data_IF_081612928866
#
_entry.id   IF_081612928866
#
_cell.length_a   1.000
_cell.length_b   1.000
_cell.length_c   1.000
_cell.angle_alpha   90.00
_cell.angle_beta   90.00
_cell.angle_gamma   90.00
#
_symmetry.space_group_name_H-M   'P 1'
#
loop_
_entity.id
_entity.type
_entity.pdbx_description
1 polymer ?
#
# COMPACT_ATOMS: atom_id res chain seq x y z
N UNK A 1 -51.90 68.06 -24.79
CA UNK A 1 -50.87 68.65 -25.07
C UNK A 1 -49.01 69.03 -24.89
N UNK A 2 -48.04 67.76 -24.85
CA UNK A 2 -47.09 67.45 -23.78
C UNK A 2 -46.06 68.81 -23.51
N UNK A 3 -45.53 69.29 -21.97
CA UNK A 3 -44.58 68.89 -22.09
C UNK A 3 -43.89 68.34 -20.65
N UNK A 4 -42.88 67.99 -20.83
CA UNK A 4 -42.05 67.03 -19.66
C UNK A 4 -41.48 67.99 -18.97
N UNK A 5 -41.00 67.07 -17.52
CA UNK A 5 -40.22 66.83 -16.75
C UNK A 5 -39.65 67.93 -15.87
N UNK A 6 -39.58 68.23 -14.36
CA UNK A 6 -38.31 68.61 -13.94
C UNK A 6 -38.11 68.11 -12.46
N UNK A 7 -37.17 67.65 -12.36
CA UNK A 7 -36.60 66.75 -11.02
C UNK A 7 -36.12 67.39 -9.76
N UNK A 8 -36.15 67.34 -8.46
CA UNK A 8 -35.24 67.05 -7.03
C UNK A 8 -36.03 67.13 -6.28
N UNK A 9 -35.66 66.37 -5.61
CA UNK A 9 -35.50 65.65 -4.03
C UNK A 9 -36.48 65.77 -2.90
N UNK A 10 -36.45 65.00 -2.23
CA UNK A 10 -36.02 65.24 -1.12
C UNK A 10 -35.92 63.71 -0.01
N UNK A 11 -34.79 63.59 -0.19
CA UNK A 11 -34.32 61.99 0.70
C UNK A 11 -35.01 62.30 2.25
N UNK A 12 -35.74 61.63 3.06
CA UNK A 12 -36.19 61.43 4.20
C UNK A 12 -35.26 60.14 4.82
N UNK A 13 -34.76 60.59 6.09
CA UNK A 13 -34.32 59.90 7.13
C UNK A 13 -33.01 59.14 6.99
N UNK A 14 -31.86 59.87 7.97
CA UNK A 14 -32.09 59.37 9.47
C UNK A 14 -31.70 58.39 9.74
N UNK A 15 -30.48 58.03 9.84
CA UNK A 15 -29.65 57.40 11.59
C UNK A 15 -30.38 56.35 11.99
N UNK A 16 -29.86 55.18 12.29
CA UNK A 16 -29.50 55.01 13.69
C UNK A 16 -28.39 53.75 13.09
N UNK A 17 -27.20 53.91 13.52
CA UNK A 17 -26.33 52.56 13.56
C UNK A 17 -26.58 51.81 15.14
N UNK A 18 -27.73 51.26 15.03
CA UNK A 18 -27.61 50.16 16.12
C UNK A 18 -26.35 48.85 15.65
N UNK A 19 -25.42 49.23 16.29
CA UNK A 19 -23.88 47.89 16.53
C UNK A 19 -25.09 46.78 17.60
N UNK A 20 -25.85 46.09 17.22
CA UNK A 20 -26.44 44.57 18.00
C UNK A 20 -25.64 43.92 17.65
N UNK A 21 -24.75 42.78 18.32
CA UNK A 21 -24.14 41.78 18.87
C UNK A 21 -25.23 40.54 18.18
N UNK A 22 -25.15 40.16 16.73
CA UNK A 22 -25.74 38.97 16.44
C UNK A 22 -24.86 38.10 17.41
N UNK A 23 -25.82 38.09 18.77
CA UNK A 23 -25.61 36.49 19.06
C UNK A 23 -25.22 34.90 18.11
N UNK A 24 -24.57 34.60 18.19
CA UNK A 24 -24.16 33.26 16.90
C UNK A 24 -24.35 32.04 17.74
N UNK A 25 -25.47 31.86 17.53
CA UNK A 25 -25.84 30.65 18.08
C UNK A 25 -25.21 29.24 17.54
N UNK A 26 -24.28 29.30 18.07
CA UNK A 26 -23.49 27.78 18.10
C UNK A 26 -23.79 26.45 17.39
N UNK A 27 -24.05 26.14 16.40
CA UNK A 27 -24.83 25.16 16.18
C UNK A 27 -23.94 23.49 16.75
N UNK A 28 -24.90 23.02 17.52
CA UNK A 28 -23.79 21.92 18.39
C UNK A 28 -22.88 21.22 17.48
N UNK A 29 -21.65 21.22 17.58
CA UNK A 29 -20.62 20.19 17.13
C UNK A 29 -20.76 18.89 17.28
N UNK A 30 -21.28 18.28 16.40
CA UNK A 30 -21.55 16.87 16.60
C UNK A 30 -20.17 16.09 17.19
N UNK A 31 -20.77 15.62 18.00
CA UNK A 31 -19.65 14.66 18.78
C UNK A 31 -18.83 14.17 18.21
N UNK A 32 -17.43 14.26 17.79
CA UNK A 32 -16.77 13.74 17.04
C UNK A 32 -17.19 11.96 17.70
N UNK A 33 -17.52 10.88 16.85
CA UNK A 33 -17.32 9.27 16.78
C UNK A 33 -16.03 9.12 18.13
N UNK A 34 -16.11 8.89 19.16
CA UNK A 34 -14.55 8.07 20.01
C UNK A 34 -13.45 7.44 18.91
N UNK A 35 -12.71 7.50 19.74
CA UNK A 35 -11.53 6.65 18.38
C UNK A 35 -11.49 5.70 18.36
N UNK A 36 -11.93 5.31 17.29
CA UNK A 36 -11.99 3.86 17.39
C UNK A 36 -10.98 3.33 17.76
N UNK A 37 -10.93 1.88 18.71
CA UNK A 37 -9.61 1.17 19.41
C UNK A 37 -9.29 0.03 18.36
N UNK A 38 -8.32 0.64 17.38
CA UNK A 38 -7.51 -0.51 16.53
C UNK A 38 -5.84 -0.88 17.26
N UNK A 39 -6.03 -1.85 18.22
CA UNK A 39 -4.71 -2.24 18.68
C UNK A 39 -3.80 -2.93 17.43
N UNK A 40 -3.02 -2.53 17.16
CA UNK A 40 -1.81 -3.64 16.60
C UNK A 40 -1.44 -4.68 17.14
N UNK A 41 -0.94 -6.38 16.58
CA UNK A 41 -0.67 -7.58 16.82
C UNK A 41 0.88 -7.32 17.62
N UNK A 42 1.07 -7.30 18.60
CA UNK A 42 2.08 -7.55 19.45
C UNK A 42 2.79 -8.66 20.22
N UNK A 43 4.29 -8.96 20.67
CA UNK A 43 4.27 -10.20 21.40
C UNK A 43 5.32 -11.11 20.98
N UNK A 44 5.07 -12.20 21.85
CA UNK A 44 6.25 -13.07 20.80
C UNK A 44 5.59 -14.59 20.70
N UNK A 45 4.02 -14.43 20.59
CA UNK A 45 3.12 -15.77 20.12
C UNK A 45 2.53 -15.73 19.23
N UNK A 46 2.55 -16.27 18.11
CA UNK A 46 2.19 -15.61 16.95
C UNK A 46 0.54 -16.14 17.02
N UNK A 47 0.19 -17.26 17.73
CA UNK A 47 -1.07 -17.49 17.70
C UNK A 47 -2.12 -16.05 18.25
N UNK A 48 -1.14 -15.88 19.28
CA UNK A 48 -2.16 -14.77 20.11
C UNK A 48 -2.21 -13.22 19.12
N UNK A 49 -1.08 -12.95 19.06
CA UNK A 49 -1.42 -11.63 17.99
C UNK A 49 -1.91 -11.89 16.58
N UNK A 50 -2.28 -12.78 15.98
CA UNK A 50 -2.99 -13.34 14.90
C UNK A 50 -4.61 -13.14 15.35
N UNK A 51 -5.17 -13.56 16.34
CA UNK A 51 -6.23 -13.37 17.09
C UNK A 51 -6.06 -11.81 17.47
N UNK A 52 -5.62 -10.98 18.25
CA UNK A 52 -5.61 -9.39 17.82
C UNK A 52 -5.38 -8.84 16.52
N UNK A 53 -4.89 -9.55 15.28
CA UNK A 53 -5.56 -9.25 14.12
C UNK A 53 -7.03 -9.43 13.23
N UNK A 54 -7.24 -10.52 13.51
CA UNK A 54 -8.43 -10.70 13.58
C UNK A 54 -9.35 -9.39 13.52
N UNK A 55 -9.56 -9.47 14.90
CA UNK A 55 -10.04 -8.47 15.48
C UNK A 55 -9.85 -7.06 15.13
N UNK A 56 -8.65 -6.93 14.69
CA UNK A 56 -8.45 -5.76 14.16
C UNK A 56 -8.77 -5.23 13.35
N UNK A 57 -8.53 -5.79 12.28
CA UNK A 57 -8.77 -5.92 10.45
C UNK A 57 -10.31 -6.11 10.40
N UNK A 58 -11.67 -7.19 11.13
CA UNK A 58 -12.54 -6.65 11.26
C UNK A 58 -13.51 -5.17 11.79
N UNK A 59 -12.94 -4.68 12.71
CA UNK A 59 -13.36 -3.52 13.50
C UNK A 59 -12.64 -2.53 12.55
N UNK A 60 -11.28 -2.47 12.03
CA UNK A 60 -10.30 -1.31 11.39
C UNK A 60 -9.82 -2.10 9.75
N UNK A 61 -10.34 -2.11 8.80
CA UNK A 61 -10.13 -2.63 7.66
C UNK A 61 -9.16 -1.84 6.70
N UNK A 62 -8.82 -0.91 7.55
CA UNK A 62 -7.66 0.18 6.90
C UNK A 62 -6.48 -0.27 7.19
N UNK A 63 -6.35 -1.08 8.59
CA UNK A 63 -5.43 -0.86 9.44
C UNK A 63 -4.84 -2.48 8.74
N UNK A 64 -5.28 -2.91 7.50
CA UNK A 64 -4.58 -4.35 7.38
C UNK A 64 -3.22 -4.41 6.83
N UNK A 65 -2.31 -3.27 6.31
CA UNK A 65 -1.07 -3.24 5.94
C UNK A 65 -0.30 -2.82 7.62
N UNK A 66 -0.97 -2.03 8.18
CA UNK A 66 -0.20 -2.18 9.38
C UNK A 66 0.24 -3.73 10.26
N UNK A 67 -1.34 -4.29 10.52
CA UNK A 67 -1.71 -5.41 11.11
C UNK A 67 -0.59 -6.41 10.39
N UNK A 68 -0.78 -6.75 9.11
CA UNK A 68 -0.06 -7.88 8.43
C UNK A 68 1.56 -7.39 8.69
N UNK A 69 2.07 -6.45 8.81
CA UNK A 69 3.47 -6.13 9.22
C UNK A 69 3.64 -6.60 10.35
N UNK A 70 2.83 -5.95 11.22
CA UNK A 70 2.84 -6.19 12.93
C UNK A 70 2.92 -7.64 13.11
N UNK A 71 2.49 -8.76 12.61
CA UNK A 71 2.44 -9.98 12.56
C UNK A 71 4.20 -10.60 11.81
N UNK A 72 4.34 -10.10 10.55
CA UNK A 72 6.16 -10.18 10.59
C UNK A 72 6.82 -9.87 11.32
N UNK A 73 6.33 -8.73 12.51
CA UNK A 73 7.66 -8.49 13.14
C UNK A 73 7.38 -9.19 14.81
N UNK A 74 5.83 -9.60 15.00
CA UNK A 74 5.81 -10.87 15.91
C UNK A 74 6.61 -12.25 15.58
N UNK A 75 6.64 -12.68 14.10
CA UNK A 75 7.28 -13.73 13.47
C UNK A 75 9.21 -13.41 13.74
N UNK A 76 9.14 -12.45 13.84
CA UNK A 76 10.80 -11.90 13.81
C UNK A 76 11.11 -12.21 15.05
N UNK A 77 10.45 -11.90 15.82
CA UNK A 77 10.87 -12.70 17.08
C UNK A 77 11.03 -13.54 18.06
N UNK A 78 10.16 -14.97 16.94
CA UNK A 78 10.53 -15.93 16.93
C UNK A 78 10.78 -16.72 15.35
N UNK A 79 11.39 -17.07 14.65
CA UNK A 79 11.09 -17.12 13.42
C UNK A 79 11.29 -18.68 13.29
N UNK A 80 9.85 -19.16 12.73
CA UNK A 80 9.68 -20.59 12.11
C UNK A 80 8.63 -20.76 11.46
N UNK A 81 8.87 -21.90 10.66
CA UNK A 81 7.66 -22.13 9.02
C UNK A 81 6.37 -22.07 9.63
N UNK A 82 6.03 -22.07 10.89
CA UNK A 82 4.58 -22.19 10.91
C UNK A 82 4.11 -21.03 11.21
N UNK A 83 4.84 -19.93 11.58
CA UNK A 83 4.17 -18.22 11.22
C UNK A 83 3.77 -18.30 9.96
N UNK A 84 4.21 -18.41 8.80
CA UNK A 84 3.24 -18.38 7.19
C UNK A 84 2.37 -18.42 7.72
N UNK A 85 2.07 -19.84 7.79
CA UNK A 85 0.68 -21.09 7.64
C UNK A 85 -0.35 -19.89 8.63
N UNK A 86 -0.32 -19.47 10.02
CA UNK A 86 -0.63 -18.35 10.75
C UNK A 86 -1.18 -17.39 10.03
N UNK A 87 -0.52 -17.11 9.38
CA UNK A 87 -0.26 -15.30 8.63
C UNK A 87 -0.65 -15.72 7.10
N UNK A 88 -1.19 -16.69 6.69
CA UNK A 88 -1.59 -17.33 5.18
C UNK A 88 -3.63 -17.76 5.89
N UNK A 89 -3.42 -18.54 7.09
CA UNK A 89 -5.03 -18.54 7.18
C UNK A 89 -5.61 -17.52 7.86
N UNK A 90 -5.25 -16.36 8.68
CA UNK A 90 -5.50 -15.33 8.95
C UNK A 90 -5.72 -14.09 7.79
N UNK A 91 -5.21 -14.64 6.31
CA UNK A 91 -5.28 -13.61 5.04
C UNK A 91 -6.89 -14.44 4.65
N UNK A 92 -7.00 -15.81 4.60
CA UNK A 92 -7.39 -16.49 3.96
C UNK A 92 -9.05 -16.17 4.97
N UNK A 93 -9.00 -16.00 6.01
CA UNK A 93 -10.42 -15.93 6.75
C UNK A 93 -10.98 -14.29 6.67
N UNK A 94 -9.81 -13.45 6.76
CA UNK A 94 -10.41 -12.05 6.22
C UNK A 94 -10.77 -12.33 5.16
N UNK A 95 -10.26 -12.60 3.87
CA UNK A 95 -10.60 -13.13 2.66
C UNK A 95 -12.49 -13.39 2.76
N UNK A 96 -12.25 -14.64 2.87
CA UNK A 96 -13.69 -15.13 3.13
C UNK A 96 -14.94 -15.16 3.80
N UNK A 97 -14.16 -13.85 5.13
CA UNK A 97 -15.37 -12.71 5.68
C UNK A 97 -15.75 -11.96 4.71
N UNK A 98 -14.96 -11.32 3.55
CA UNK A 98 -15.50 -10.67 2.88
C UNK A 98 -14.80 -9.18 3.17
N UNK A 99 -13.75 -9.39 4.43
CA UNK A 99 -13.03 -7.92 4.88
C UNK A 99 -12.52 -7.45 4.06
N UNK A 100 -11.52 -8.27 3.13
CA UNK A 100 -10.48 -8.03 2.26
C UNK A 100 -10.31 -8.53 0.95
N UNK A 101 -10.19 -7.87 -0.54
CA UNK A 101 -10.17 -8.97 -1.79
C UNK A 101 -9.62 -10.11 -0.97
N UNK A 102 -9.89 -11.13 -2.14
CA UNK A 102 -9.18 -12.38 -2.21
C UNK A 102 -7.87 -12.16 -2.54
N UNK A 103 -7.74 -10.73 -3.74
CA UNK A 103 -6.70 -10.86 -4.97
C UNK A 103 -5.62 -9.91 -4.36
N UNK A 104 -6.13 -9.43 -3.31
CA UNK A 104 -4.94 -8.46 -2.24
C UNK A 104 -4.40 -9.77 -1.26
N UNK A 105 -5.18 -10.37 -0.62
CA UNK A 105 -5.13 -11.52 0.58
C UNK A 105 -3.85 -12.77 -0.32
N UNK A 106 -4.06 -12.74 -1.82
CA UNK A 106 -3.20 -13.28 -2.59
C UNK A 106 -1.78 -12.61 -2.43
N UNK A 107 -1.83 -11.49 -2.85
CA UNK A 107 -1.07 -10.55 -3.21
C UNK A 107 -0.12 -10.06 -2.26
N UNK A 108 -0.31 -10.10 -1.25
CA UNK A 108 0.45 -10.03 -0.07
C UNK A 108 1.55 -11.21 0.40
N UNK A 109 0.52 -12.03 0.46
CA UNK A 109 0.66 -12.78 0.96
C UNK A 109 1.91 -13.72 0.20
N UNK A 110 1.26 -13.94 -1.45
CA UNK A 110 2.93 -14.10 -2.15
C UNK A 110 3.89 -13.11 -2.57
N UNK A 111 3.62 -11.96 -2.41
CA UNK A 111 5.02 -11.08 -2.25
C UNK A 111 5.90 -11.77 -1.01
N UNK A 112 5.45 -11.75 0.21
CA UNK A 112 6.44 -11.99 1.13
C UNK A 112 6.71 -13.63 1.42
N UNK A 113 5.81 -14.37 1.21
CA UNK A 113 5.97 -15.87 1.58
C UNK A 113 6.25 -16.88 0.27
N UNK A 114 6.24 -16.00 -0.85
CA UNK A 114 6.20 -17.29 -1.75
C UNK A 114 7.59 -17.09 -1.97
N UNK A 115 8.53 -17.97 -3.01
CA UNK A 115 9.94 -17.67 -3.04
C UNK A 115 10.06 -17.15 -4.90
N UNK A 116 8.75 -17.31 -5.42
CA UNK A 116 8.09 -16.67 -6.90
C UNK A 116 7.91 -15.53 -7.17
N UNK A 117 8.77 -14.22 -7.64
CA UNK A 117 8.07 -13.30 -7.89
C UNK A 117 7.12 -13.22 -8.43
N UNK A 118 6.38 -12.33 -7.78
CA UNK A 118 4.73 -12.01 -8.40
C UNK A 118 4.76 -10.03 -9.27
N UNK A 119 5.76 -9.63 -8.97
CA UNK A 119 6.05 -8.02 -9.74
C UNK A 119 6.27 -8.06 -11.02
N UNK A 120 6.45 -9.29 -11.54
CA UNK A 120 6.98 -9.54 -12.85
C UNK A 120 6.47 -8.85 -14.16
N UNK A 121 6.36 -7.60 -14.67
CA UNK A 121 5.34 -7.17 -15.71
C UNK A 121 5.47 -7.89 -16.91
N UNK A 122 4.18 -8.46 -17.43
CA UNK A 122 4.24 -9.34 -18.90
C UNK A 122 4.70 -8.27 -19.46
N UNK A 123 5.79 -7.94 -19.92
CA UNK A 123 6.45 -7.46 -20.67
C UNK A 123 7.15 -8.33 -21.87
N UNK A 124 6.88 -8.07 -23.50
CA UNK A 124 7.55 -8.81 -24.59
C UNK A 124 9.19 -8.16 -24.31
N UNK A 125 10.14 -9.23 -24.86
CA UNK A 125 11.65 -8.88 -24.47
C UNK A 125 11.79 -8.11 -25.24
N UNK A 126 11.79 -7.50 -26.02
CA UNK A 126 11.74 -5.83 -27.00
C UNK A 126 11.33 -5.11 -25.74
N UNK A 127 10.62 -4.57 -25.35
CA UNK A 127 10.35 -3.99 -23.93
C UNK A 127 11.16 -4.39 -22.95
N UNK A 128 11.66 -5.47 -22.40
CA UNK A 128 12.00 -5.24 -21.42
C UNK A 128 13.61 -4.61 -21.04
N UNK A 129 14.74 -4.86 -22.18
CA UNK A 129 15.66 -4.24 -22.38
C UNK A 129 15.62 -2.71 -22.29
N UNK A 130 14.19 -1.66 -22.32
CA UNK A 130 13.55 -0.33 -22.51
C UNK A 130 13.48 0.02 -20.23
N UNK A 131 12.74 -0.70 -20.18
CA UNK A 131 12.47 -1.18 -18.85
C UNK A 131 13.25 -1.95 -17.88
N UNK A 132 14.43 -2.48 -18.21
CA UNK A 132 15.35 -3.16 -17.36
C UNK A 132 15.09 -2.58 -16.10
N UNK A 133 15.68 -1.16 -15.99
CA UNK A 133 16.11 -0.69 -14.15
C UNK A 133 14.77 -0.78 -13.57
N UNK A 134 13.51 -0.45 -14.60
CA UNK A 134 12.30 -0.46 -13.43
C UNK A 134 12.00 -1.74 -12.47
N UNK A 135 12.14 -2.54 -13.97
CA UNK A 135 11.75 -4.25 -13.56
C UNK A 135 12.74 -4.58 -12.59
N UNK A 136 13.73 -4.26 -12.76
CA UNK A 136 15.23 -4.74 -11.59
C UNK A 136 15.04 -4.29 -10.35
N UNK A 137 14.60 -3.16 -10.35
CA UNK A 137 13.71 -1.69 -8.98
C UNK A 137 12.72 -2.90 -8.37
N UNK A 138 11.57 -3.28 -9.00
CA UNK A 138 10.30 -4.25 -8.50
C UNK A 138 11.02 -5.20 -8.38
N UNK A 139 11.98 -5.78 -8.85
CA UNK A 139 12.25 -7.37 -8.19
C UNK A 139 13.37 -7.28 -7.26
N UNK A 140 13.65 -6.05 -7.00
CA UNK A 140 14.89 -6.07 -5.42
C UNK A 140 14.00 -5.37 -4.25
N UNK A 141 12.59 -4.85 -4.59
CA UNK A 141 11.82 -4.11 -3.25
C UNK A 141 11.35 -5.60 -3.07
N UNK A 142 10.69 -6.38 -4.13
CA UNK A 142 9.82 -7.62 -3.71
C UNK A 142 10.63 -8.47 -2.92
N UNK A 143 12.18 -8.64 -3.47
CA UNK A 143 13.28 -9.58 -2.59
C UNK A 143 13.31 -9.13 -1.35
N UNK A 144 13.33 -7.82 -1.02
CA UNK A 144 13.20 -7.27 0.54
C UNK A 144 11.66 -7.86 1.07
N UNK A 145 10.76 -7.19 0.83
CA UNK A 145 9.56 -8.25 1.15
C UNK A 145 9.65 -9.96 1.49
N UNK A 146 10.37 -10.27 0.43
CA UNK A 146 10.76 -11.73 0.81
C UNK A 146 11.20 -12.20 1.65
N UNK A 147 12.87 -11.57 1.74
CA UNK A 147 13.12 -11.71 2.88
C UNK A 147 12.75 -11.43 4.17
N UNK A 148 11.38 -10.44 4.40
CA UNK A 148 11.12 -10.07 5.65
C UNK A 148 10.17 -11.51 5.73
N UNK A 149 9.68 -11.65 5.23
CA UNK A 149 8.34 -12.70 5.02
C UNK A 149 9.22 -14.07 5.25
N UNK A 150 9.93 -14.73 4.29
CA UNK A 150 10.69 -15.91 3.88
C UNK A 150 11.88 -16.37 5.28
N UNK A 151 12.81 -15.37 5.86
CA UNK A 151 14.07 -15.34 6.38
C UNK A 151 13.45 -15.09 7.61
N UNK A 152 13.10 -13.50 8.00
CA UNK A 152 12.67 -12.86 9.10
C UNK A 152 11.76 -13.78 9.75
N UNK A 153 10.52 -14.06 9.68
CA UNK A 153 9.07 -13.77 9.87
C UNK A 153 9.30 -15.94 10.32
N UNK A 154 9.54 -16.11 8.81
CA UNK A 154 9.52 -17.80 8.69
C UNK A 154 10.59 -18.67 9.51
N UNK A 155 12.31 -18.26 9.07
CA UNK A 155 12.92 -19.16 9.12
C UNK A 155 13.31 -19.71 7.74
N UNK A 156 13.02 -19.55 6.92
CA UNK A 156 12.74 -20.30 5.67
C UNK A 156 13.87 -19.78 4.71
N UNK A 157 15.44 -20.16 5.33
CA UNK A 157 16.32 -19.40 4.58
C UNK A 157 16.32 -20.02 2.86
N UNK A 158 16.41 -21.30 3.00
CA UNK A 158 16.30 -21.97 1.83
C UNK A 158 15.51 -21.63 0.86
N UNK A 159 13.91 -21.25 1.33
CA UNK A 159 12.95 -20.71 0.20
C UNK A 159 13.79 -19.47 -0.44
N UNK A 160 13.79 -18.63 0.44
CA UNK A 160 14.91 -16.98 0.48
C UNK A 160 15.71 -17.22 -0.56
N UNK A 161 16.77 -18.22 -0.78
CA UNK A 161 17.70 -18.98 -1.26
C UNK A 161 17.05 -19.03 -2.66
N UNK A 162 15.90 -19.84 -2.98
CA UNK A 162 15.30 -19.77 -3.95
C UNK A 162 15.09 -18.61 -5.04
N UNK A 163 14.24 -17.51 -4.34
CA UNK A 163 14.07 -16.30 -4.57
C UNK A 163 15.34 -15.53 -5.34
N UNK A 164 16.62 -15.40 -4.43
CA UNK A 164 17.41 -14.49 -4.28
C UNK A 164 18.74 -15.59 -5.79
N UNK A 165 17.99 -16.61 -6.36
CA UNK A 165 19.15 -17.60 -7.35
C UNK A 165 17.92 -16.37 -8.39
N UNK A 166 16.41 -16.85 -8.40
CA UNK A 166 15.84 -16.51 -9.21
C UNK A 166 15.96 -14.82 -9.95
N UNK A 167 15.98 -13.94 -8.56
CA UNK A 167 16.46 -12.41 -9.22
C UNK A 167 18.02 -12.45 -9.38
N UNK A 168 18.57 -13.47 -9.11
CA UNK A 168 20.16 -13.27 -10.19
C UNK A 168 20.27 -13.58 -11.82
N UNK A 169 19.27 -14.78 -11.84
CA UNK A 169 19.56 -15.57 -13.02
C UNK A 169 18.69 -14.26 -13.77
N UNK A 170 17.50 -13.77 -13.65
CA UNK A 170 16.98 -12.75 -14.34
C UNK A 170 18.13 -11.51 -14.73
N UNK A 171 18.82 -11.16 -13.32
CA UNK A 171 19.98 -9.78 -13.87
C UNK A 171 20.87 -10.30 -14.14
N UNK A 172 21.59 -11.35 -14.83
CA UNK A 172 22.63 -11.64 -15.63
C UNK A 172 22.10 -11.64 -16.56
N UNK A 173 20.87 -12.84 -17.15
CA UNK A 173 20.19 -12.67 -18.56
C UNK A 173 20.27 -11.20 -18.75
N UNK A 174 19.27 -10.73 -18.54
CA UNK A 174 19.18 -9.10 -18.84
C UNK A 174 20.51 -7.95 -18.94
N UNK A 175 21.25 -8.27 -18.62
CA UNK A 175 23.03 -7.47 -18.62
C UNK A 175 23.30 -8.08 -20.11
N UNK A 176 23.08 -9.57 -20.17
CA UNK A 176 23.79 -9.89 -21.30
C UNK A 176 23.20 -9.93 -22.51
N UNK A 177 21.66 -9.67 -22.60
CA UNK A 177 20.65 -9.12 -23.57
C UNK A 177 21.21 -8.07 -23.55
N UNK A 178 20.86 -6.77 -23.08
CA UNK A 178 21.47 -5.47 -23.20
C UNK A 178 22.78 -5.37 -24.02
N UNK A 179 23.45 -6.11 -23.40
CA UNK A 179 25.20 -5.65 -23.82
C UNK A 179 25.34 -6.65 -25.43
N UNK A 180 24.54 -7.38 -25.85
CA UNK A 180 24.22 -7.94 -27.14
C UNK A 180 23.32 -7.53 -28.07
N UNK A 181 22.44 -6.43 -27.52
CA UNK A 181 22.05 -5.24 -28.17
C UNK A 181 22.90 -4.26 -28.49
N UNK A 182 22.95 -3.76 -27.71
CA UNK A 182 24.45 -2.53 -28.30
C UNK A 182 25.85 -2.92 -29.21
N UNK A 183 26.14 -4.38 -29.29
CA UNK A 183 26.72 -4.72 -29.92
C UNK A 183 26.09 -4.92 -31.21
N UNK A 184 24.62 -5.48 -31.60
CA UNK A 184 24.12 -5.47 -32.75
C UNK A 184 23.96 -3.50 -33.52
N UNK A 185 23.30 -2.92 -32.45
CA UNK A 185 23.01 -1.51 -33.01
C UNK A 185 24.15 -0.68 -33.21
N UNK A 186 25.69 -0.82 -33.00
CA UNK A 186 26.56 -0.10 -32.83
C UNK A 186 27.85 -0.91 -34.35
N UNK A 187 27.06 -2.04 -34.71
CA UNK A 187 27.54 -2.50 -35.92
C UNK A 187 26.59 -2.17 -37.23
N UNK A 188 25.65 -1.34 -37.27
CA UNK A 188 24.95 -0.55 -38.15
C UNK A 188 25.55 0.88 -38.06
N UNK A 189 26.44 1.52 -37.43
CA UNK A 189 26.78 2.70 -37.77
C UNK A 189 28.62 2.52 -38.32
N UNK A 190 28.73 1.75 -39.12
CA UNK A 190 30.33 1.82 -39.65
C UNK A 190 30.06 1.44 -40.77
N UNK A 191 29.09 2.22 -41.58
CA UNK A 191 29.43 2.48 -43.30
C UNK A 191 29.16 3.76 -44.13
#
# INVERSE_FOLDING_TARGET
MKLKKAFLASVVLALICGIGCAEVQQQPVAASPAPKYCPLPSGYQMKSAVDTAKTTVRNCPDKLDAVFYALIEVGRNDPKPENREFIRDFLKEMSDDGVISPKYAEKLYRTHFHPKFQNLPDIRMAQLCEKYDEVLQQMQAELESKRMGLRDCAGEDYKLAAAESEFRRFNLLMIDLVKNQDYVNGSHNQW
#
